data_IF_380725027142
#
_entry.id   IF_380725027142
#
_cell.length_a   1.000
_cell.length_b   1.000
_cell.length_c   1.000
_cell.angle_alpha   90.00
_cell.angle_beta   90.00
_cell.angle_gamma   90.00
#
_symmetry.space_group_name_H-M   'P 1'
#
loop_
_entity.id
_entity.type
_entity.pdbx_description
1 polymer ?
#
# COMPACT_ATOMS: atom_id res chain seq x y z
N UNK A 1 19.87 -21.07 -12.43
CA UNK A 1 19.05 -21.97 -12.46
C UNK A 1 17.55 -21.79 -13.69
N UNK A 2 17.38 -22.92 -13.85
CA UNK A 2 16.87 -23.13 -15.52
C UNK A 2 15.39 -22.15 -15.37
N UNK A 3 15.26 -21.52 -16.27
CA UNK A 3 13.68 -20.94 -16.28
C UNK A 3 12.47 -22.54 -16.25
N UNK A 4 11.41 -22.07 -15.20
CA UNK A 4 10.44 -23.49 -15.56
C UNK A 4 9.40 -22.82 -16.36
N UNK A 5 8.90 -23.64 -17.20
CA UNK A 5 8.03 -23.21 -17.93
C UNK A 5 6.77 -22.87 -17.34
N UNK A 6 6.46 -21.69 -18.09
CA UNK A 6 4.71 -21.24 -17.89
C UNK A 6 3.80 -22.55 -18.50
N UNK A 7 3.02 -23.79 -17.57
CA UNK A 7 2.25 -24.23 -17.81
C UNK A 7 0.61 -23.39 -17.23
N UNK A 8 -0.01 -22.34 -17.98
CA UNK A 8 -1.01 -22.11 -17.69
C UNK A 8 -1.84 -23.06 -18.55
N UNK A 9 -3.21 -23.68 -17.66
CA UNK A 9 -4.11 -24.56 -18.23
C UNK A 9 -5.02 -24.13 -18.76
N UNK A 10 -5.50 -22.80 -19.19
CA UNK A 10 -6.08 -22.67 -20.22
C UNK A 10 -5.86 -21.52 -20.98
N UNK A 11 -4.11 -21.04 -21.40
CA UNK A 11 -3.47 -19.89 -22.24
C UNK A 11 -4.22 -18.36 -21.49
N UNK A 12 -4.93 -18.19 -21.21
CA UNK A 12 -5.00 -16.96 -20.44
C UNK A 12 -4.04 -16.73 -19.36
N UNK A 13 -3.59 -15.31 -19.18
CA UNK A 13 -2.69 -14.43 -18.39
C UNK A 13 -3.05 -14.48 -17.43
N UNK A 14 -2.88 -14.35 -16.18
CA UNK A 14 -3.49 -14.66 -14.76
C UNK A 14 -3.66 -12.90 -14.54
N UNK A 15 -4.66 -12.58 -14.01
CA UNK A 15 -4.97 -11.05 -13.29
C UNK A 15 -3.33 -10.56 -12.79
N UNK A 16 -3.50 -9.08 -13.05
CA UNK A 16 -2.30 -8.50 -12.47
C UNK A 16 -2.03 -8.23 -11.07
N UNK A 17 -3.39 -9.05 -10.25
CA UNK A 17 -2.97 -9.41 -8.43
C UNK A 17 -2.56 -10.38 -8.54
N UNK A 18 -2.98 -11.47 -9.06
CA UNK A 18 -1.87 -13.06 -8.91
C UNK A 18 -0.72 -12.93 -9.20
N UNK A 19 0.39 -13.51 -7.92
CA UNK A 19 1.48 -13.36 -7.92
C UNK A 19 2.04 -14.70 -8.93
N UNK A 20 1.97 -14.66 -9.56
CA UNK A 20 2.49 -15.62 -10.21
C UNK A 20 4.13 -16.04 -10.88
N UNK A 21 5.10 -15.04 -10.42
CA UNK A 21 6.30 -15.27 -10.03
C UNK A 21 6.61 -15.59 -8.58
N UNK A 22 5.59 -15.62 -7.88
CA UNK A 22 5.90 -16.02 -6.37
C UNK A 22 5.61 -17.39 -5.81
N UNK A 23 4.70 -17.65 -6.77
CA UNK A 23 4.10 -19.56 -6.58
C UNK A 23 4.28 -19.90 -7.36
N UNK A 24 4.44 -21.52 -7.47
CA UNK A 24 4.47 -22.34 -8.56
C UNK A 24 3.44 -23.04 -8.60
N UNK A 25 2.29 -22.47 -9.14
CA UNK A 25 0.90 -23.07 -9.07
C UNK A 25 0.47 -22.61 -10.33
N UNK A 26 -0.50 -22.49 -10.77
CA UNK A 26 -1.55 -22.10 -11.85
C UNK A 26 -2.40 -21.31 -10.85
N UNK A 27 -3.30 -20.32 -11.84
CA UNK A 27 -3.95 -19.41 -11.30
C UNK A 27 -5.40 -20.45 -11.06
N UNK A 28 -5.91 -20.29 -9.99
CA UNK A 28 -6.77 -21.32 -9.19
C UNK A 28 -7.70 -20.58 -8.25
N UNK A 29 -8.63 -20.02 -8.26
CA UNK A 29 -9.34 -19.53 -7.26
C UNK A 29 -9.94 -20.12 -6.26
N UNK A 30 -10.14 -21.31 -6.28
CA UNK A 30 -10.44 -22.33 -5.69
C UNK A 30 -9.86 -23.22 -4.54
N UNK A 31 -8.80 -22.60 -5.01
CA UNK A 31 -7.52 -23.50 -3.59
C UNK A 31 -7.15 -21.90 -2.93
N UNK A 32 -7.64 -21.33 -2.77
CA UNK A 32 -6.81 -19.96 -2.24
C UNK A 32 -7.49 -20.34 -0.95
N UNK A 33 -8.70 -20.46 -0.30
CA UNK A 33 -8.88 -20.85 0.79
C UNK A 33 -7.92 -22.01 1.26
N UNK A 34 -7.39 -22.85 1.11
CA UNK A 34 -6.68 -23.75 1.72
C UNK A 34 -5.28 -23.31 2.11
N UNK A 35 -4.81 -21.88 1.30
CA UNK A 35 -3.48 -21.42 1.40
C UNK A 35 -2.66 -21.25 0.29
N UNK A 36 -2.07 -20.83 -0.47
CA UNK A 36 -0.93 -20.76 -1.45
C UNK A 36 0.35 -20.45 -0.74
N UNK A 37 1.39 -21.69 -0.98
CA UNK A 37 2.66 -21.39 -0.34
C UNK A 37 3.70 -20.59 -1.44
N UNK A 38 4.26 -20.09 -1.26
CA UNK A 38 5.03 -19.04 -1.54
C UNK A 38 6.50 -19.12 -0.47
N UNK A 39 8.25 -18.81 -1.55
CA UNK A 39 9.15 -19.00 -0.97
C UNK A 39 9.71 -18.08 0.06
N UNK A 40 8.22 -16.83 0.89
CA UNK A 40 8.01 -15.68 1.81
C UNK A 40 7.17 -16.61 2.77
N UNK A 41 6.37 -17.26 2.37
CA UNK A 41 5.39 -17.80 3.49
C UNK A 41 4.43 -18.38 2.95
N UNK A 42 3.62 -18.92 3.59
CA UNK A 42 1.67 -19.12 3.29
C UNK A 42 0.97 -17.92 3.33
N UNK A 43 -0.05 -17.45 2.11
CA UNK A 43 -1.13 -16.70 2.05
C UNK A 43 -2.34 -17.19 1.81
N UNK A 44 -3.26 -16.52 1.94
CA UNK A 44 -4.79 -16.79 1.68
C UNK A 44 -5.84 -16.23 1.15
N UNK A 45 -6.89 -16.22 0.12
CA UNK A 45 -7.53 -15.84 -0.42
C UNK A 45 -8.50 -15.97 -0.72
N UNK A 46 -9.72 -15.91 -1.63
CA UNK A 46 -11.10 -16.25 -1.41
C UNK A 46 -10.85 -15.85 -3.13
N UNK A 47 -12.13 -16.65 -4.07
CA UNK A 47 -12.93 -16.45 -5.30
C UNK A 47 -13.16 -15.18 -5.36
N UNK A 48 -13.00 -14.03 -5.67
CA UNK A 48 -13.52 -12.55 -6.61
C UNK A 48 -14.68 -12.97 -7.40
N UNK A 49 -14.51 -13.70 -8.17
CA UNK A 49 -15.12 -13.83 -9.13
C UNK A 49 -16.49 -14.05 -8.82
N UNK A 50 -16.81 -14.56 -7.62
CA UNK A 50 -17.94 -14.73 -7.44
C UNK A 50 -18.85 -13.28 -6.97
N UNK A 51 -18.55 -12.35 -6.73
CA UNK A 51 -18.89 -11.17 -6.35
C UNK A 51 -18.92 -9.92 -7.83
N UNK A 52 -18.23 -10.62 -9.04
CA UNK A 52 -18.81 -9.96 -10.27
C UNK A 52 -19.60 -10.22 -10.63
N UNK A 53 -20.91 -11.30 -9.87
CA UNK A 53 -22.21 -11.34 -10.48
C UNK A 53 -23.55 -10.46 -9.25
N UNK A 54 -24.49 -10.14 -10.19
CA UNK A 54 -25.46 -9.38 -9.21
C UNK A 54 -25.89 -9.62 -8.28
N UNK A 55 -26.30 -11.48 -8.32
CA UNK A 55 -27.03 -12.68 -7.58
C UNK A 55 -25.77 -12.49 -5.90
N UNK A 56 -24.62 -12.54 -6.37
CA UNK A 56 -24.11 -12.58 -4.89
C UNK A 56 -24.06 -11.55 -3.85
N UNK A 57 -23.88 -10.09 -4.70
CA UNK A 57 -24.47 -8.95 -3.80
C UNK A 57 -25.67 -8.69 -3.11
N UNK A 58 -26.77 -9.19 -3.76
CA UNK A 58 -28.52 -9.34 -3.45
C UNK A 58 -28.47 -10.80 -2.26
N UNK A 59 -27.60 -11.33 -2.17
CA UNK A 59 -27.96 -12.51 -1.85
C UNK A 59 -27.15 -12.00 -0.11
N UNK A 60 -27.11 -13.64 0.98
CA UNK A 60 -26.71 -13.19 1.76
C UNK A 60 -25.21 -13.50 1.56
N UNK A 61 -24.56 -12.91 2.83
CA UNK A 61 -22.98 -13.19 3.23
C UNK A 61 -22.29 -12.85 4.65
N UNK A 62 -21.89 -13.87 5.02
CA UNK A 62 -21.24 -13.82 6.41
C UNK A 62 -20.10 -12.93 6.57
N UNK A 63 -19.97 -12.17 7.52
CA UNK A 63 -19.32 -11.11 7.69
C UNK A 63 -19.60 -9.80 6.88
N UNK A 64 -20.13 -9.39 6.49
CA UNK A 64 -20.64 -8.35 5.75
C UNK A 64 -20.92 -6.93 6.97
N UNK A 65 -20.54 -6.18 6.49
CA UNK A 65 -20.66 -4.89 7.65
C UNK A 65 -21.02 -3.75 6.77
N UNK A 66 -21.50 -2.87 8.09
CA UNK A 66 -22.10 -1.47 7.11
C UNK A 66 -23.11 -1.25 6.42
N UNK A 67 -23.47 -0.01 5.59
CA UNK A 67 -24.12 -0.23 4.84
C UNK A 67 -24.15 -0.61 3.26
N UNK A 68 -24.37 -1.69 3.98
CA UNK A 68 -24.22 -2.99 2.63
C UNK A 68 -25.18 -2.55 1.38
N UNK A 69 -24.64 -2.54 0.39
CA UNK A 69 -25.74 -2.51 -1.14
C UNK A 69 -26.46 -3.13 -1.74
N UNK A 70 -28.19 -2.92 -1.75
CA UNK A 70 -29.41 -3.94 -1.31
C UNK A 70 -29.55 -3.69 -3.11
N UNK A 71 -30.11 -4.75 -3.56
CA UNK A 71 -31.26 -3.90 -5.30
C UNK A 71 -29.98 -4.00 -6.23
N UNK A 72 -28.98 -4.18 -5.97
CA UNK A 72 -27.91 -4.49 -7.18
C UNK A 72 -28.51 -4.19 -8.78
N UNK A 73 -28.51 -4.19 -9.81
CA UNK A 73 -29.07 -4.23 -11.18
C UNK A 73 -27.66 -4.62 -11.72
N UNK A 74 -26.30 -4.28 -11.69
CA UNK A 74 -25.76 -4.19 -12.21
C UNK A 74 -24.15 -4.19 -11.52
N UNK A 75 -23.22 -5.00 -11.88
CA UNK A 75 -21.44 -5.28 -11.82
C UNK A 75 -20.93 -4.99 -12.99
N UNK A 76 -20.04 -3.81 -12.68
CA UNK A 76 -19.08 -3.73 -14.33
C UNK A 76 -17.55 -3.48 -13.45
N UNK A 77 -16.77 -4.23 -13.98
CA UNK A 77 -15.14 -4.54 -13.61
C UNK A 77 -14.81 -2.93 -14.30
N UNK A 78 -14.33 -1.92 -13.32
CA UNK A 78 -13.32 -0.76 -13.85
C UNK A 78 -12.32 -0.83 -14.41
N UNK A 79 -11.70 -1.34 -13.56
CA UNK A 79 -10.13 -1.60 -13.36
C UNK A 79 -9.22 -3.07 -12.55
N UNK A 80 -8.62 -3.86 -12.91
CA UNK A 80 -7.83 -4.39 -12.56
C UNK A 80 -6.14 -3.83 -12.44
N UNK A 81 -5.66 -4.65 -11.18
CA UNK A 81 -4.38 -3.83 -10.88
C UNK A 81 -3.73 -4.95 -9.65
N UNK A 82 -2.32 -4.37 -9.14
CA UNK A 82 -1.64 -5.40 -8.16
C UNK A 82 -2.35 -5.71 -6.53
N UNK A 83 -3.38 -4.89 -6.71
CA UNK A 83 -4.06 -5.00 -5.04
C UNK A 83 -5.30 -5.66 -5.49
N UNK A 84 -5.80 -5.52 -6.14
CA UNK A 84 -7.39 -6.61 -6.92
C UNK A 84 -8.14 -5.78 -7.88
N UNK A 85 -9.42 -6.23 -7.46
CA UNK A 85 -10.27 -5.57 -8.90
C UNK A 85 -11.19 -4.58 -8.26
N UNK A 86 -11.64 -3.36 -9.10
CA UNK A 86 -12.50 -2.54 -8.92
C UNK A 86 -13.60 -2.84 -9.72
N UNK A 87 -15.00 -2.59 -9.25
CA UNK A 87 -16.19 -2.89 -9.43
C UNK A 87 -17.26 -1.84 -9.82
N UNK A 88 -17.72 -0.92 -10.52
CA UNK A 88 -19.02 -0.23 -9.94
C UNK A 88 -20.39 -1.26 -9.96
N UNK A 89 -21.10 -0.80 -8.73
CA UNK A 89 -22.36 -1.47 -8.55
C UNK A 89 -23.27 0.11 -9.16
N UNK A 90 -24.37 -0.85 -9.71
CA UNK A 90 -25.40 0.28 -10.53
C UNK A 90 -24.67 2.12 -10.58
N UNK A 91 -23.72 2.27 -10.93
CA UNK A 91 -23.18 3.73 -11.28
C UNK A 91 -23.11 4.37 -9.94
N UNK A 92 -23.27 3.31 -8.72
CA UNK A 92 -23.87 4.42 -7.29
C UNK A 92 -22.57 3.95 -6.07
N UNK A 93 -21.83 3.21 -6.60
CA UNK A 93 -20.88 2.77 -5.39
C UNK A 93 -19.35 1.91 -6.04
N UNK A 94 -18.44 2.12 -5.80
CA UNK A 94 -17.40 1.62 -6.15
C UNK A 94 -16.71 0.28 -5.10
N UNK A 95 -16.80 -0.86 -5.63
CA UNK A 95 -16.10 -2.16 -4.62
C UNK A 95 -14.77 -2.23 -5.04
N UNK A 96 -13.54 -2.27 -3.58
CA UNK A 96 -12.31 -2.75 -4.30
C UNK A 96 -12.66 -4.10 -3.45
N UNK A 97 -12.33 -5.19 -4.34
CA UNK A 97 -12.22 -6.42 -4.37
C UNK A 97 -10.56 -7.49 -3.67
N UNK A 98 -10.81 -7.46 -3.12
CA UNK A 98 -9.32 -8.02 -2.26
C UNK A 98 -8.80 -9.59 -2.60
N UNK A 99 -8.08 -10.15 -3.25
CA UNK A 99 -8.32 -11.24 -3.84
C UNK A 99 -7.44 -12.29 -2.77
N UNK A 100 -6.55 -11.72 -1.32
CA UNK A 100 -5.72 -11.95 -0.43
C UNK A 100 -6.06 -11.19 0.93
N UNK A 101 -6.40 -11.67 1.40
CA UNK A 101 -6.40 -11.19 2.99
C UNK A 101 -5.24 -11.19 3.52
N UNK A 102 -4.81 -9.88 3.90
CA UNK A 102 -3.64 -9.31 4.56
C UNK A 102 -3.46 -8.50 5.58
N UNK A 103 -4.42 -8.17 6.26
CA UNK A 103 -4.85 -7.38 7.20
C UNK A 103 -6.30 -6.79 7.36
N UNK A 104 -6.61 -6.19 8.73
CA UNK A 104 -8.34 -5.75 8.43
C UNK A 104 -8.00 -4.12 8.35
N UNK A 105 -6.73 -3.37 7.63
CA UNK A 105 -6.34 -2.36 8.06
C UNK A 105 -7.89 -1.43 7.51
N UNK A 106 -8.45 -1.49 6.36
CA UNK A 106 -9.29 -1.20 5.51
C UNK A 106 -10.73 -0.87 6.55
N UNK A 107 -10.83 -2.18 6.90
CA UNK A 107 -12.34 -2.36 7.70
C UNK A 107 -12.05 -1.77 9.11
N UNK A 108 -11.11 -1.55 9.51
CA UNK A 108 -10.75 -1.13 11.13
C UNK A 108 -10.80 0.40 11.11
N UNK A 109 -10.39 1.02 9.78
CA UNK A 109 -10.69 2.75 9.46
C UNK A 109 -11.94 3.28 9.99
N UNK A 110 -13.17 2.25 9.10
CA UNK A 110 -14.48 2.40 9.02
C UNK A 110 -15.22 1.77 10.53
N UNK A 111 -14.41 0.62 11.07
CA UNK A 111 -15.46 0.04 12.40
C UNK A 111 -15.18 0.64 13.27
N UNK A 112 -13.77 1.37 14.01
CA UNK A 112 -12.93 1.71 15.16
C UNK A 112 -13.17 3.04 15.31
N UNK A 113 -14.35 3.45 15.50
CA UNK A 113 -14.94 5.29 16.08
C UNK A 113 -13.91 5.96 16.04
N UNK A 114 -13.14 5.61 17.07
CA UNK A 114 -11.87 6.82 17.13
C UNK A 114 -11.18 7.28 16.23
N UNK A 115 -10.96 6.20 15.12
CA UNK A 115 -10.00 6.57 13.91
C UNK A 115 -11.58 7.30 12.99
N UNK A 116 -12.42 6.41 12.66
CA UNK A 116 -13.32 7.15 11.59
C UNK A 116 -13.78 8.43 11.80
N UNK A 117 -14.11 8.97 13.56
CA UNK A 117 -14.77 10.01 13.62
C UNK A 117 -13.22 11.04 13.17
N UNK A 118 -11.87 10.85 13.61
CA UNK A 118 -11.19 11.71 13.27
C UNK A 118 -10.89 11.65 11.65
N UNK A 119 -10.99 10.27 10.24
CA UNK A 119 -10.69 10.76 9.11
C UNK A 119 -11.70 11.28 8.39
N UNK A 120 -13.06 11.52 9.83
CA UNK A 120 -14.04 11.69 8.73
C UNK A 120 -13.96 13.49 8.00
N UNK A 121 -13.24 14.20 8.56
CA UNK A 121 -12.60 15.70 8.52
C UNK A 121 -11.86 15.34 7.43
N UNK A 122 -11.16 14.27 7.29
CA UNK A 122 -9.64 14.22 6.49
C UNK A 122 -10.06 14.43 4.89
N UNK A 123 -8.68 14.51 4.11
CA UNK A 123 -9.07 13.79 2.48
C UNK A 123 -9.02 12.27 2.62
N UNK A 124 -9.63 11.34 3.24
CA UNK A 124 -9.93 9.83 2.95
C UNK A 124 -11.31 9.64 2.36
N UNK A 125 -11.95 8.51 1.62
CA UNK A 125 -12.80 8.17 1.49
C UNK A 125 -12.25 6.82 2.22
N UNK A 126 -13.39 6.91 3.36
CA UNK A 126 -13.98 6.31 4.28
C UNK A 126 -14.77 4.91 3.54
N UNK A 127 -14.76 3.57 3.83
CA UNK A 127 -15.53 2.86 3.38
C UNK A 127 -17.15 2.42 4.03
N UNK A 128 -17.92 2.56 3.03
CA UNK A 128 -19.30 2.90 4.00
C UNK A 128 -19.64 1.15 4.15
N UNK A 129 -19.35 -0.15 3.59
CA UNK A 129 -19.70 -1.47 4.09
C UNK A 129 -18.17 -1.91 3.57
N UNK A 130 -18.22 -3.45 3.82
CA UNK A 130 -17.22 -4.54 3.21
C UNK A 130 -17.21 -5.87 3.55
N UNK A 131 -16.83 -6.42 3.03
CA UNK A 131 -17.03 -8.18 3.71
C UNK A 131 -15.38 -8.37 4.42
N UNK A 132 -15.35 -8.69 5.33
CA UNK A 132 -14.22 -9.75 6.18
C UNK A 132 -15.10 -10.29 6.96
N UNK A 133 -13.33 -11.66 7.27
CA UNK A 133 -12.72 -12.85 7.62
C UNK A 133 -11.74 -13.01 8.99
N UNK A 134 -11.96 -14.11 9.32
CA UNK A 134 -10.80 -14.03 10.28
C UNK A 134 -9.63 -14.01 9.81
N UNK A 135 -9.13 -14.00 8.56
CA UNK A 135 -8.02 -13.32 8.06
C UNK A 135 -7.52 -11.92 8.05
N UNK A 136 -8.79 -10.97 7.65
CA UNK A 136 -8.60 -10.09 6.79
C UNK A 136 -9.53 -9.67 5.79
N UNK A 137 -9.74 -8.45 5.54
CA UNK A 137 -10.64 -7.54 4.73
C UNK A 137 -10.59 -8.38 3.20
N UNK A 138 -11.20 -8.59 2.86
CA UNK A 138 -12.17 -9.23 1.59
C UNK A 138 -12.55 -8.15 0.36
N UNK A 139 -13.23 -7.38 0.88
CA UNK A 139 -13.53 -6.18 -0.18
C UNK A 139 -13.98 -4.73 0.43
N UNK A 140 -13.87 -3.66 0.15
CA UNK A 140 -14.71 -2.52 1.04
C UNK A 140 -15.50 -1.80 -0.06
N UNK A 141 -15.88 -1.21 0.00
CA UNK A 141 -17.84 -0.88 -0.63
C UNK A 141 -17.45 0.94 -0.22
N UNK A 142 -16.87 2.05 -1.60
CA UNK A 142 -17.19 3.08 -1.03
C UNK A 142 -18.27 3.82 -1.91
N UNK A 143 -18.49 5.17 -1.26
CA UNK A 143 -19.29 6.09 -2.30
C UNK A 143 -18.61 6.15 -3.63
N UNK A 144 -19.33 6.27 -4.69
CA UNK A 144 -18.83 6.55 -6.19
C UNK A 144 -17.75 7.39 -5.95
N UNK A 145 -16.41 7.48 -6.77
CA UNK A 145 -15.89 8.00 -7.01
C UNK A 145 -14.76 7.68 -8.21
N UNK A 146 -14.09 8.56 -8.68
CA UNK A 146 -13.02 8.21 -9.96
C UNK A 146 -11.52 8.47 -9.22
N UNK A 147 -10.95 7.35 -9.52
CA UNK A 147 -9.46 7.06 -9.39
C UNK A 147 -8.93 7.69 -10.82
N UNK A 148 -7.63 8.86 -10.00
CA UNK A 148 -7.11 9.29 -10.92
C UNK A 148 -6.12 8.43 -11.74
N UNK A 149 -5.77 8.67 -12.90
CA UNK A 149 -4.51 8.17 -13.60
C UNK A 149 -3.64 8.96 -13.02
N UNK A 150 -2.27 7.33 -12.74
CA UNK A 150 -1.11 8.05 -12.42
C UNK A 150 -0.07 9.26 -12.75
N UNK A 151 -0.57 9.37 -14.59
CA UNK A 151 0.25 11.06 -15.18
C UNK A 151 0.17 11.94 -14.41
N UNK A 152 -2.07 11.67 -13.96
CA UNK A 152 -2.39 13.28 -13.57
C UNK A 152 -1.78 13.01 -11.94
N UNK A 153 -1.59 11.98 -10.96
CA UNK A 153 -0.67 12.34 -9.72
C UNK A 153 0.63 12.85 -9.51
N UNK A 154 1.42 12.30 -10.93
CA UNK A 154 2.89 12.54 -11.33
C UNK A 154 2.72 14.36 -11.73
N UNK A 155 1.31 15.02 -12.10
CA UNK A 155 1.77 16.07 -12.70
C UNK A 155 1.82 16.77 -11.06
N UNK A 156 1.00 16.67 -10.05
CA UNK A 156 0.71 17.39 -9.22
C UNK A 156 1.09 16.84 -7.53
N UNK A 157 2.32 16.15 -7.48
CA UNK A 157 2.99 15.56 -6.44
C UNK A 157 3.00 16.11 -5.07
N UNK A 158 2.94 17.90 -4.99
CA UNK A 158 2.99 18.33 -3.91
C UNK A 158 1.47 18.42 -3.25
N UNK A 159 0.46 18.48 -4.27
CA UNK A 159 -1.14 18.32 -4.06
C UNK A 159 -1.14 16.73 -3.22
N UNK A 160 -0.86 15.91 -3.97
CA UNK A 160 -0.39 14.26 -3.08
C UNK A 160 -0.26 14.61 -2.27
N UNK A 161 1.22 14.78 -1.90
CA UNK A 161 1.54 14.69 -0.31
C UNK A 161 1.17 15.37 0.48
N UNK A 162 0.17 16.54 0.23
CA UNK A 162 -0.37 17.36 1.15
C UNK A 162 -1.74 16.83 1.43
N UNK A 163 -2.47 16.03 0.48
CA UNK A 163 -3.77 14.65 0.82
C UNK A 163 -3.23 14.17 1.63
N UNK A 164 -2.30 13.30 1.64
CA UNK A 164 -1.47 12.41 2.82
C UNK A 164 -1.29 12.95 3.55
N UNK A 165 -0.91 14.41 3.64
CA UNK A 165 -0.24 15.09 5.29
C UNK A 165 -1.20 15.17 5.90
N UNK A 166 -2.95 15.37 5.12
CA UNK A 166 -4.09 15.97 6.15
C UNK A 166 -4.78 14.54 6.48
N UNK A 167 -4.26 13.52 6.16
CA UNK A 167 -4.70 12.37 6.59
C UNK A 167 -4.25 11.79 7.76
N UNK A 168 -2.41 11.70 7.46
CA UNK A 168 -1.45 11.89 8.74
C UNK A 168 -1.74 12.50 9.95
N UNK A 169 -2.24 14.06 9.70
CA UNK A 169 -2.43 14.66 11.14
C UNK A 169 -3.52 14.65 11.71
N UNK A 170 -4.55 14.01 11.07
CA UNK A 170 -6.02 13.72 11.31
C UNK A 170 -5.42 12.01 12.58
N UNK A 171 -4.51 11.69 12.45
CA UNK A 171 -4.44 10.41 13.25
C UNK A 171 -3.50 10.73 14.03
N UNK A 172 -2.12 11.96 14.12
CA UNK A 172 -1.71 12.01 14.94
C UNK A 172 -2.18 11.93 16.63
N UNK A 173 -3.38 11.96 17.20
CA UNK A 173 -4.36 11.80 18.18
C UNK A 173 -3.88 9.98 18.86
N UNK A 174 -4.05 9.55 17.33
CA UNK A 174 -3.69 8.27 18.04
C UNK A 174 -2.28 7.14 18.08
N UNK A 175 -1.19 8.39 17.73
CA UNK A 175 0.27 7.58 17.37
C UNK A 175 0.55 6.62 18.73
N UNK A 176 1.45 6.22 18.26
CA UNK A 176 2.70 5.34 19.14
C UNK A 176 3.79 5.96 19.66
N UNK A 177 4.18 5.74 20.73
CA UNK A 177 6.05 6.35 20.68
C UNK A 177 6.58 6.15 19.66
N UNK A 178 7.91 6.41 19.78
CA UNK A 178 9.04 5.95 18.90
C UNK A 178 9.27 4.15 19.19
N UNK A 179 9.08 3.45 18.11
CA UNK A 179 9.28 2.35 18.33
C UNK A 179 10.42 1.59 17.57
N UNK A 180 11.58 2.36 17.06
CA UNK A 180 12.83 2.42 16.60
C UNK A 180 13.48 0.79 16.09
N UNK A 181 13.43 0.19 17.34
CA UNK A 181 13.75 -0.97 17.03
C UNK A 181 12.87 -2.27 16.63
N UNK A 182 11.82 -1.86 16.55
CA UNK A 182 10.19 -2.98 15.95
C UNK A 182 10.76 -2.70 14.31
N UNK A 183 10.87 -1.30 14.05
CA UNK A 183 10.97 -0.67 12.69
C UNK A 183 12.63 -1.36 12.13
N UNK A 184 13.38 -1.50 12.76
CA UNK A 184 14.42 -2.07 12.44
C UNK A 184 14.87 -3.62 12.31
N UNK A 185 13.53 -4.14 13.17
CA UNK A 185 13.66 -5.93 13.42
C UNK A 185 13.01 -5.94 12.04
N UNK A 186 11.68 -4.95 11.69
CA UNK A 186 10.99 -5.38 10.00
C UNK A 186 11.65 -4.48 9.35
N UNK A 187 13.05 -4.29 9.31
CA UNK A 187 13.62 -3.69 7.77
C UNK A 187 14.31 -5.21 7.98
N UNK A 188 15.02 -5.69 8.94
CA UNK A 188 15.87 -6.88 8.87
C UNK A 188 15.04 -8.19 8.18
N UNK A 189 14.01 -8.25 8.84
CA UNK A 189 12.67 -9.49 8.35
C UNK A 189 12.61 -9.04 6.47
N UNK A 190 12.78 -8.31 6.17
CA UNK A 190 12.47 -7.46 5.04
C UNK A 190 13.64 -8.07 3.99
N UNK A 191 14.90 -7.40 4.74
CA UNK A 191 16.27 -7.73 4.22
C UNK A 191 16.39 -9.36 4.01
N UNK A 192 15.99 -9.99 5.09
CA UNK A 192 16.53 -11.42 5.16
C UNK A 192 15.85 -12.37 4.07
N UNK A 193 14.26 -12.10 4.05
CA UNK A 193 13.15 -12.80 3.37
C UNK A 193 14.22 -12.61 1.71
N UNK A 194 14.36 -10.82 1.41
CA UNK A 194 15.00 -10.67 -0.43
C UNK A 194 16.03 -11.37 -0.31
N UNK A 195 16.69 -11.73 0.59
CA UNK A 195 18.16 -12.49 0.45
C UNK A 195 18.93 -10.94 -0.05
N UNK A 196 18.77 -9.99 0.26
CA UNK A 196 19.98 -8.52 0.41
C UNK A 196 20.95 -8.79 0.53
N UNK A 197 22.15 -8.55 -0.05
CA UNK A 197 23.43 -8.01 1.05
C UNK A 197 23.86 -6.76 1.45
N UNK A 198 22.74 -5.61 1.44
CA UNK A 198 22.25 -4.81 2.08
C UNK A 198 21.88 -4.55 3.43
N UNK A 199 22.43 -3.86 4.26
CA UNK A 199 21.93 -3.61 5.27
C UNK A 199 22.31 -2.36 5.68
N UNK A 200 21.04 -1.42 6.62
CA UNK A 200 20.69 -0.01 6.63
C UNK A 200 19.76 -0.29 8.46
N UNK A 201 20.38 0.24 9.42
CA UNK A 201 19.52 0.53 10.31
C UNK A 201 20.02 2.14 10.76
N UNK A 202 19.02 3.13 11.50
CA UNK A 202 19.15 4.01 11.99
C UNK A 202 18.65 4.68 13.73
N UNK A 203 19.23 5.21 14.32
CA UNK A 203 18.44 5.66 15.33
C UNK A 203 17.31 6.16 15.11
N UNK A 204 16.44 6.79 15.50
CA UNK A 204 15.40 7.65 15.43
C UNK A 204 14.77 8.59 16.66
N UNK A 205 14.93 9.71 16.19
CA UNK A 205 14.61 10.84 17.30
C UNK A 205 12.97 10.12 17.54
N UNK A 206 12.67 11.03 19.11
CA UNK A 206 11.37 10.47 19.90
C UNK A 206 10.47 11.31 19.43
N UNK A 207 10.38 12.33 18.47
CA UNK A 207 9.22 12.90 17.12
C UNK A 207 8.60 11.85 16.23
N UNK A 208 9.54 11.33 15.66
CA UNK A 208 9.37 10.23 14.79
C UNK A 208 8.05 9.03 15.80
N UNK A 209 7.32 8.91 15.40
CA UNK A 209 6.32 8.38 16.20
C UNK A 209 5.40 7.06 14.89
N UNK A 210 5.00 6.47 15.33
CA UNK A 210 3.86 4.98 14.79
C UNK A 210 2.88 5.81 14.51
N UNK A 211 2.25 5.66 12.98
CA UNK A 211 0.70 6.15 13.05
C UNK A 211 -0.11 4.72 12.62
N UNK A 212 -1.40 4.74 13.26
CA UNK A 212 -2.66 4.02 12.48
C UNK A 212 -2.29 3.32 10.66
N UNK A 213 -2.30 2.82 10.52
CA UNK A 213 -2.14 2.25 8.77
C UNK A 213 -2.78 2.75 8.60
N UNK A 214 -2.66 3.74 7.44
CA UNK A 214 -3.63 3.97 6.09
C UNK A 214 -2.12 3.46 5.17
N UNK A 215 -2.84 2.60 3.89
CA UNK A 215 -1.76 2.27 3.06
C UNK A 215 -2.36 3.14 2.23
N UNK A 216 -1.41 3.86 1.34
CA UNK A 216 -0.92 4.55 0.05
C UNK A 216 -0.87 4.23 -0.94
N UNK A 217 -1.41 4.10 -2.24
CA UNK A 217 -1.40 4.13 -3.12
C UNK A 217 -0.99 5.31 -4.74
N UNK A 218 0.07 5.38 -5.03
CA UNK A 218 -0.26 6.79 -6.10
C UNK A 218 -0.89 6.63 -6.97
N UNK A 219 -1.30 4.79 -7.61
CA UNK A 219 -2.64 4.57 -8.31
C UNK A 219 -3.83 4.77 -7.45
N UNK A 220 -3.74 4.97 -6.42
CA UNK A 220 -5.07 4.99 -5.48
C UNK A 220 -5.47 6.05 -4.90
N UNK A 221 -4.80 7.22 -5.13
CA UNK A 221 -5.45 8.95 -5.48
C UNK A 221 -7.02 9.13 -6.06
N UNK A 222 -7.67 9.53 -5.35
CA UNK A 222 -9.35 10.06 -6.33
C UNK A 222 -9.46 11.03 -6.48
N UNK A 223 -10.40 11.85 -6.78
CA UNK A 223 -11.09 12.76 -7.28
C UNK A 223 -12.43 13.15 -6.62
N UNK A 224 -13.04 13.65 -5.95
CA UNK A 224 -14.34 13.80 -5.17
C UNK A 224 -14.67 15.37 -5.58
N UNK A 225 -15.78 15.67 -6.29
CA UNK A 225 -15.82 17.26 -6.69
C UNK A 225 -14.25 17.85 -7.13
N UNK A 226 -13.76 19.15 -6.33
CA UNK A 226 -12.81 19.44 -6.82
C UNK A 226 -11.83 18.87 -6.02
N UNK A 227 -11.50 18.07 -4.81
CA UNK A 227 -10.92 17.23 -3.81
C UNK A 227 -9.97 16.48 -3.97
N UNK A 228 -8.63 16.03 -4.02
CA UNK A 228 -8.10 14.70 -4.18
C UNK A 228 -7.93 14.12 -2.61
N UNK A 229 -8.17 13.17 -3.00
CA UNK A 229 -8.81 12.05 -2.28
C UNK A 229 -8.13 10.85 -2.02
N UNK A 230 -7.62 10.18 -0.67
CA UNK A 230 -7.24 8.97 -0.73
C UNK A 230 -7.88 7.83 -0.64
N UNK A 231 -7.73 6.97 -1.19
CA UNK A 231 -8.81 5.89 -1.54
C UNK A 231 -7.81 4.77 -0.52
N UNK A 232 -7.90 4.23 0.98
CA UNK A 232 -7.51 2.91 2.14
C UNK A 232 -6.84 1.95 1.01
N UNK A 233 -5.84 1.50 1.08
CA UNK A 233 -5.16 0.15 0.90
C UNK A 233 -5.52 -1.10 2.09
N UNK A 234 -5.92 -2.03 1.54
CA UNK A 234 -5.03 -3.69 3.03
C UNK A 234 -3.90 -3.07 2.29
N UNK A 235 -2.67 -3.80 3.67
CA UNK A 235 -1.61 -3.80 3.80
C UNK A 235 -1.15 -4.85 1.88
N UNK A 236 -0.16 -4.50 1.65
CA UNK A 236 0.68 -5.06 0.08
C UNK A 236 0.78 -6.71 0.83
N UNK A 237 0.27 -7.32 -0.48
CA UNK A 237 0.64 -9.21 -0.24
C UNK A 237 2.09 -9.45 0.14
N UNK A 238 3.17 -8.24 -0.80
CA UNK A 238 4.44 -8.73 -0.76
C UNK A 238 4.93 -8.11 0.65
N UNK A 239 4.18 -6.98 1.10
CA UNK A 239 4.52 -6.38 2.68
C UNK A 239 4.50 -7.43 3.69
N UNK A 240 3.04 -8.08 3.55
CA UNK A 240 2.68 -9.11 4.34
C UNK A 240 3.74 -10.38 4.69
N UNK A 241 3.63 -10.95 3.67
CA UNK A 241 4.68 -11.78 3.52
C UNK A 241 6.26 -11.57 4.07
N UNK A 242 6.76 -10.10 4.04
CA UNK A 242 8.39 -9.95 4.07
C UNK A 242 8.03 -9.88 5.41
N UNK A 243 7.20 -9.19 6.48
CA UNK A 243 7.87 -8.79 7.50
C UNK A 243 6.37 -8.69 8.40
N UNK A 244 6.54 -8.31 9.88
CA UNK A 244 5.34 -8.92 10.50
C UNK A 244 4.38 -6.91 10.60
N UNK A 245 3.47 -6.68 10.94
CA UNK A 245 2.57 -5.73 10.85
C UNK A 245 2.94 -4.69 11.38
N UNK A 246 3.34 -3.44 11.76
CA UNK A 246 4.04 -2.81 12.43
C UNK A 246 3.49 -1.12 11.90
N UNK A 247 3.03 -0.33 13.39
CA UNK A 247 2.51 0.91 13.13
C UNK A 247 4.47 2.29 12.24
N UNK A 248 4.17 2.41 11.17
CA UNK A 248 5.00 2.96 10.53
C UNK A 248 4.84 4.75 11.01
N UNK A 249 5.89 5.28 10.84
CA UNK A 249 5.68 6.37 11.13
C UNK A 249 4.96 7.58 9.41
N UNK A 250 4.19 8.45 9.49
CA UNK A 250 3.80 9.06 8.12
C UNK A 250 4.91 9.45 6.98
N UNK A 251 6.32 9.53 7.75
CA UNK A 251 7.91 9.62 6.72
C UNK A 251 7.79 8.30 6.11
N UNK A 252 7.71 7.52 6.31
CA UNK A 252 7.92 6.06 5.70
C UNK A 252 6.43 6.00 4.60
N UNK A 253 5.71 6.57 4.45
CA UNK A 253 4.53 6.24 3.10
C UNK A 253 4.93 8.04 2.39
N UNK A 254 5.28 8.85 2.99
CA UNK A 254 6.27 10.09 2.44
C UNK A 254 7.23 9.88 1.05
N UNK A 255 8.32 8.90 1.77
CA UNK A 255 9.44 8.49 1.42
C UNK A 255 9.35 7.55 0.28
N UNK A 256 8.20 6.71 0.42
CA UNK A 256 7.91 5.56 -0.52
C UNK A 256 7.40 6.51 -1.91
N UNK A 257 6.50 7.07 -1.59
CA UNK A 257 5.86 8.56 -2.79
C UNK A 257 7.18 8.97 -3.52
N UNK A 258 8.18 10.01 -2.60
CA UNK A 258 9.07 10.57 -2.85
C UNK A 258 9.84 9.55 -4.29
N UNK A 259 10.26 8.49 -3.68
CA UNK A 259 10.89 7.46 -4.58
C UNK A 259 10.09 6.99 -5.36
N UNK A 260 8.89 6.59 -5.37
CA UNK A 260 8.12 6.21 -6.95
C UNK A 260 8.27 7.81 -7.66
N UNK A 261 8.64 8.97 -7.51
CA UNK A 261 8.31 10.01 -8.08
C UNK A 261 9.96 9.95 -8.71
N UNK A 262 11.02 10.27 -7.91
CA UNK A 262 12.28 9.68 -8.56
C UNK A 262 12.83 8.77 -9.27
N UNK A 263 11.90 7.67 -9.60
CA UNK A 263 12.14 6.84 -10.32
C UNK A 263 11.63 6.87 -11.62
N UNK A 264 10.54 8.05 -11.79
CA UNK A 264 10.22 8.91 -13.23
C UNK A 264 11.08 10.26 -13.44
N UNK A 265 12.33 10.32 -12.65
CA UNK A 265 12.95 11.60 -13.16
C UNK A 265 11.85 12.80 -12.07
N UNK A 266 11.17 12.99 -11.57
CA UNK A 266 10.27 13.95 -11.57
C UNK A 266 10.79 15.49 -10.78
N UNK A 267 12.04 13.87 -9.82
CA UNK A 267 12.64 15.08 -8.82
C UNK A 267 14.42 15.44 -8.93
N UNK A 268 14.25 15.81 -10.53
CA UNK A 268 15.64 16.12 -10.68
C UNK A 268 16.32 17.27 -10.20
N UNK A 269 16.06 17.36 -9.38
CA UNK A 269 17.13 18.68 -8.56
C UNK A 269 16.68 18.71 -6.77
N UNK A 270 17.85 18.83 -5.79
CA UNK A 270 17.81 18.69 -4.66
C UNK A 270 16.51 19.92 -4.42
N UNK A 271 16.35 21.00 -4.98
CA UNK A 271 15.03 21.96 -4.95
C UNK A 271 13.63 21.40 -4.68
N UNK A 272 13.57 20.38 -6.32
CA UNK A 272 11.87 20.22 -6.07
C UNK A 272 11.97 18.98 -5.10
N UNK A 273 13.03 17.84 -4.44
CA UNK A 273 12.96 17.08 -3.60
C UNK A 273 12.22 17.54 -2.50
N UNK A 274 13.61 18.94 -1.93
CA UNK A 274 13.09 19.76 -0.63
C UNK A 274 11.64 20.40 -0.83
N UNK A 275 11.42 21.06 -1.93
CA UNK A 275 10.04 21.44 -1.94
C UNK A 275 8.62 20.34 -1.55
N UNK A 276 9.14 19.64 -2.01
CA UNK A 276 7.91 18.29 -1.28
C UNK A 276 7.48 17.81 -0.19
N UNK A 277 8.73 17.77 0.37
CA UNK A 277 8.77 17.44 1.89
C UNK A 277 8.28 18.59 3.03
N UNK A 278 8.86 20.04 2.41
CA UNK A 278 8.17 20.85 2.71
C UNK A 278 6.70 21.50 2.38
N UNK A 279 6.27 20.97 1.50
CA UNK A 279 4.61 20.51 1.49
C UNK A 279 3.92 19.95 2.40
N UNK A 280 4.53 18.41 2.57
CA UNK A 280 4.53 18.00 3.64
C UNK A 280 3.99 18.31 5.08
N UNK A 281 5.29 18.99 4.75
CA UNK A 281 5.53 19.68 6.28
C UNK A 281 4.99 20.75 6.74
N UNK A 282 3.86 21.32 5.89
CA UNK A 282 3.21 22.90 6.62
C UNK A 282 1.41 22.03 6.70
N UNK A 283 1.63 20.50 6.78
CA UNK A 283 0.04 20.02 7.23
C UNK A 283 0.67 19.28 8.69
N UNK A 284 1.88 18.84 8.42
CA UNK A 284 2.07 18.04 10.08
C UNK A 284 2.54 18.39 11.05
N UNK A 285 2.43 18.16 12.28
CA UNK A 285 2.97 18.60 13.29
C UNK A 285 5.30 18.83 13.10
N UNK A 286 5.18 19.98 13.06
CA UNK A 286 6.33 20.87 12.52
C UNK A 286 7.87 20.06 13.20
N UNK A 287 7.27 19.30 14.44
CA UNK A 287 8.54 18.36 15.05
C UNK A 287 8.93 17.08 13.76
N UNK A 288 7.98 16.65 13.57
CA UNK A 288 8.23 15.69 12.08
C UNK A 288 9.24 16.12 11.11
N UNK A 289 8.98 17.42 10.87
CA UNK A 289 9.69 17.82 9.43
C UNK A 289 11.22 18.26 9.84
N UNK A 290 11.10 18.49 11.31
CA UNK A 290 12.41 19.10 11.84
C UNK A 290 13.96 18.59 11.29
N UNK A 291 14.62 19.50 11.27
CA UNK A 291 16.17 19.20 10.81
C UNK A 291 16.64 17.89 11.69
N UNK A 292 16.48 17.55 12.40
CA UNK A 292 16.65 16.58 13.33
C UNK A 292 15.67 15.06 12.67
N UNK A 293 14.52 15.27 12.76
CA UNK A 293 13.61 14.27 12.15
C UNK A 293 13.75 13.63 10.82
N UNK A 294 14.54 14.67 10.05
CA UNK A 294 14.66 14.66 8.50
C UNK A 294 16.06 14.05 8.46
N UNK A 295 16.91 14.17 8.81
CA UNK A 295 18.24 13.90 8.95
C UNK A 295 18.62 12.49 8.66
N UNK A 296 19.52 12.21 7.49
CA UNK A 296 20.08 11.11 7.48
C UNK A 296 20.96 10.20 9.23
N UNK A 297 21.37 11.04 9.53
CA UNK A 297 21.72 10.32 11.18
C UNK A 297 20.95 10.18 12.32
N UNK A 298 19.66 10.26 12.29
CA UNK A 298 18.52 10.06 12.79
C UNK A 298 17.41 9.68 12.21
N UNK A 299 17.60 8.53 11.32
CA UNK A 299 16.80 7.60 10.68
C UNK A 299 15.77 8.57 9.89
N UNK A 300 16.15 9.36 9.58
CA UNK A 300 15.33 10.40 8.76
C UNK A 300 15.14 9.94 7.17
N UNK A 301 14.83 10.65 6.05
CA UNK A 301 14.33 10.41 4.93
C UNK A 301 14.66 9.06 3.73
N UNK A 302 16.07 8.76 4.50
CA UNK A 302 16.75 7.87 3.21
C UNK A 302 16.53 6.39 4.29
N UNK A 303 16.41 6.06 5.45
CA UNK A 303 16.05 4.81 5.44
C UNK A 303 15.12 4.12 4.99
N UNK A 304 13.60 5.17 4.89
CA UNK A 304 12.65 5.27 4.66
C UNK A 304 12.46 4.81 2.61
N UNK A 305 13.39 5.50 1.96
CA UNK A 305 13.76 5.57 0.84
C UNK A 305 14.10 3.98 0.85
N UNK A 306 15.33 3.44 1.81
CA UNK A 306 15.71 1.82 1.62
C UNK A 306 14.42 0.83 2.09
N UNK A 307 13.84 1.50 2.70
CA UNK A 307 12.20 0.20 2.90
C UNK A 307 11.49 0.47 1.98
N UNK A 308 11.06 1.64 1.32
CA UNK A 308 10.44 1.54 0.27
C UNK A 308 11.08 0.89 -1.54
N UNK A 309 12.45 0.96 -1.57
CA UNK A 309 13.10 0.02 -2.40
C UNK A 309 13.17 -1.52 -1.93
N UNK A 310 13.34 -1.65 -1.42
CA UNK A 310 13.09 -2.94 -0.46
C UNK A 310 11.78 -4.09 -0.66
N UNK A 311 10.51 -3.12 -0.36
CA UNK A 311 9.40 -3.66 -0.53
C UNK A 311 8.68 -3.68 -2.55
N UNK A 312 9.70 -2.24 -2.75
CA UNK A 312 9.54 -2.16 -4.52
C UNK A 312 9.90 -3.53 -4.81
N UNK A 313 11.14 -3.98 -4.39
CA UNK A 313 12.26 -5.20 -4.88
C UNK A 313 11.34 -6.64 -5.22
N UNK A 314 10.88 -6.40 -3.77
CA UNK A 314 9.64 -7.96 -3.24
C UNK A 314 8.37 -7.98 -4.01
N UNK A 315 7.64 -7.09 -4.84
CA UNK A 315 6.52 -6.69 -5.72
C UNK A 315 7.23 -7.05 -7.23
N UNK A 316 7.79 -6.30 -7.64
CA UNK A 316 8.60 -6.81 -9.03
C UNK A 316 9.33 -8.36 -9.03
N UNK A 317 9.59 -8.75 -7.80
CA UNK A 317 9.67 -10.42 -7.85
C UNK A 317 8.64 -11.03 -7.51
N UNK A 318 7.89 -10.58 -7.16
CA UNK A 318 6.16 -11.29 -7.23
C UNK A 318 5.40 -11.50 -8.09
N UNK A 319 5.57 -10.45 -8.91
CA UNK A 319 4.87 -10.18 -10.24
C UNK A 319 5.77 -10.27 -11.73
N UNK A 320 6.80 -10.68 -11.25
CA UNK A 320 7.98 -10.82 -12.69
C UNK A 320 8.18 -9.72 -13.03
N UNK A 321 8.20 -8.54 -12.39
CA UNK A 321 8.58 -7.07 -13.29
C UNK A 321 9.90 -7.16 -13.40
N UNK A 322 10.57 -7.71 -14.16
CA UNK A 322 12.38 -7.62 -14.63
C UNK A 322 12.73 -6.12 -14.56
N UNK A 323 12.52 -5.19 -15.24
CA UNK A 323 12.82 -4.28 -15.35
C UNK A 323 12.64 -3.15 -14.16
N UNK A 324 11.52 -3.76 -13.06
CA UNK A 324 11.96 -3.03 -12.21
C UNK A 324 12.95 -3.43 -11.36
N UNK A 325 12.85 -4.45 -11.12
CA UNK A 325 13.70 -5.83 -10.07
C UNK A 325 14.87 -5.17 -10.45
N UNK A 326 15.39 -4.95 -11.93
CA UNK A 326 17.05 -4.85 -12.04
C UNK A 326 16.93 -3.14 -11.22
N UNK A 327 16.01 -2.20 -12.05
CA UNK A 327 16.08 -0.59 -10.89
C UNK A 327 16.60 -0.93 -9.54
N UNK A 328 15.71 -1.48 -8.37
CA UNK A 328 15.99 -1.65 -7.44
C UNK A 328 17.09 -2.23 -6.99
N UNK A 329 17.55 -3.68 -8.11
CA UNK A 329 18.99 -3.64 -7.66
C UNK A 329 20.25 -3.21 -7.87
N UNK A 330 19.91 -2.25 -8.97
CA UNK A 330 21.32 -1.08 -8.93
C UNK A 330 21.05 0.06 -7.63
N UNK A 331 19.65 0.88 -7.71
CA UNK A 331 19.97 1.82 -6.53
C UNK A 331 20.31 0.81 -5.16
N UNK A 332 19.59 -0.28 -4.66
CA UNK A 332 19.93 -1.24 -3.73
C UNK A 332 22.02 -1.46 -3.74
N UNK A 333 22.67 -1.42 -4.81
CA UNK A 333 23.95 -1.79 -4.57
C UNK A 333 24.44 -0.93 -4.75
N UNK A 334 24.01 0.70 -4.93
CA UNK A 334 24.49 1.63 -3.92
C UNK A 334 24.39 2.16 -2.74
N UNK A 335 23.66 1.20 -1.99
CA UNK A 335 23.19 1.58 -0.49
C UNK A 335 24.65 1.72 0.27
N UNK A 336 25.87 1.39 0.03
CA UNK A 336 27.09 1.38 1.15
C UNK A 336 27.81 2.51 0.79
N UNK A 337 27.26 2.87 -0.63
CA UNK A 337 27.95 4.13 -1.10
C UNK A 337 27.32 5.34 -0.12
N UNK A 338 26.21 5.00 -0.53
CA UNK A 338 24.70 6.37 -0.16
C UNK A 338 25.20 6.35 1.03
N UNK A 339 25.53 5.68 2.00
CA UNK A 339 25.81 5.67 3.61
C UNK A 339 27.26 5.89 3.71
N UNK A 340 28.27 5.78 3.04
CA UNK A 340 29.37 6.43 2.91
C UNK A 340 29.14 7.89 2.86
N UNK A 341 28.27 8.36 2.13
CA UNK A 341 28.56 9.89 1.86
C UNK A 341 27.78 10.57 2.39
N UNK A 342 27.28 10.12 3.91
CA UNK A 342 25.59 10.44 4.47
C UNK A 342 26.38 10.44 5.93
N UNK A 343 27.38 9.42 6.62
CA UNK A 343 28.17 9.47 7.97
C UNK A 343 29.07 10.48 8.03
#
# INVERSE_FOLDING_TARGET
MAAVPVSSVDGTAPPPWYPHALVDRPFDPSTFQEGLPSPWGRFYGWDINEALSVEWWNGEGEGRWGAWPTDITSVKVVSQHRWGTVAHLDDKWVAHLYPFQTGRDVSTLALHEPWKAALSASPLLLPVAGLKNQRGDQLAVFPMHSVLARTEVEQQPHQAVQTVGAVHAALVPFATPNTERRWNDRLKAVEDRLKTTTLWRAPHTRHVVGLPSVHVGLDHLAIKGESMMVVPLPRSLVDHLLAPDERLPGLATVAMMEQRFSMKDLFASTGSRRAFYEAWGTIVPSTWTSPGSLSTAKGGVWIWRYHAMLLMLGEARAYGLAKQAKQCDGWLFDVSRIQARLG
#
